data_IF_775770126073
#
_entry.id   IF_775770126073
#
_cell.length_a   1.000
_cell.length_b   1.000
_cell.length_c   1.000
_cell.angle_alpha   90.00
_cell.angle_beta   90.00
_cell.angle_gamma   90.00
#
_symmetry.space_group_name_H-M   'P 1'
#
loop_
_entity.id
_entity.type
_entity.pdbx_description
1 polymer ?
#
# COMPACT_ATOMS: atom_id res chain seq x y z
N UNK A 1 9.56 21.21 -14.97
CA UNK A 1 8.15 21.19 -14.51
C UNK A 1 7.89 19.78 -14.37
N UNK A 2 7.66 18.57 -15.70
CA UNK A 2 6.72 17.31 -15.65
C UNK A 2 7.71 16.84 -14.50
N UNK A 3 9.14 16.56 -14.84
CA UNK A 3 10.22 15.96 -13.57
C UNK A 3 9.58 16.28 -12.17
N UNK A 4 9.72 17.37 -11.79
CA UNK A 4 8.88 17.92 -10.39
C UNK A 4 7.88 18.01 -10.01
N UNK A 5 6.94 17.82 -11.00
CA UNK A 5 5.25 17.42 -10.74
C UNK A 5 5.45 15.80 -10.65
N UNK A 6 6.21 14.99 -11.13
CA UNK A 6 6.63 13.88 -11.53
C UNK A 6 7.01 13.13 -9.52
N UNK A 7 8.04 14.23 -9.04
CA UNK A 7 8.50 14.13 -7.89
C UNK A 7 7.08 14.07 -6.84
N UNK A 8 6.74 15.30 -7.20
CA UNK A 8 6.06 15.85 -5.81
C UNK A 8 4.37 14.70 -5.92
N UNK A 9 4.26 14.31 -6.66
CA UNK A 9 2.95 13.79 -6.76
C UNK A 9 3.71 12.12 -6.19
N UNK A 10 4.65 11.61 -6.76
CA UNK A 10 5.66 10.31 -5.75
C UNK A 10 5.55 10.71 -4.45
N UNK A 11 5.96 11.71 -3.97
CA UNK A 11 5.95 11.91 -2.19
C UNK A 11 4.23 12.23 -2.28
N UNK A 12 3.44 12.25 -2.94
CA UNK A 12 2.06 12.59 -1.68
C UNK A 12 1.79 11.16 -1.86
N UNK A 13 1.69 10.39 -3.08
CA UNK A 13 1.54 9.01 -2.94
C UNK A 13 2.20 8.08 -1.68
N UNK A 14 3.27 8.46 -1.85
CA UNK A 14 4.14 7.86 0.02
C UNK A 14 3.64 8.46 0.66
N UNK A 15 3.29 9.76 0.88
CA UNK A 15 3.30 10.15 2.34
C UNK A 15 1.90 10.82 2.38
N UNK A 16 1.38 11.29 2.09
CA UNK A 16 -0.16 11.84 2.01
C UNK A 16 -1.17 10.95 1.88
N UNK A 17 -0.88 10.30 0.87
CA UNK A 17 -2.48 9.20 0.45
C UNK A 17 -2.81 8.44 1.48
N UNK A 18 -4.38 8.03 1.80
CA UNK A 18 -4.94 7.79 3.36
C UNK A 18 -4.38 6.24 3.21
N UNK A 19 -3.54 5.63 2.41
CA UNK A 19 -3.75 3.90 2.74
C UNK A 19 -4.29 3.34 3.54
N UNK A 20 -4.41 3.40 5.17
CA UNK A 20 -4.48 3.58 6.41
C UNK A 20 -5.68 3.57 6.30
N UNK A 21 -6.38 4.67 6.80
CA UNK A 21 -7.62 4.67 6.90
C UNK A 21 -8.88 4.45 5.30
N UNK A 22 -8.23 4.42 4.63
CA UNK A 22 -9.28 4.01 3.45
C UNK A 22 -9.51 2.48 3.52
N UNK A 23 -7.86 1.40 3.91
CA UNK A 23 -8.21 0.12 4.55
C UNK A 23 -9.30 -0.61 5.40
N UNK A 24 -9.06 0.57 6.57
CA UNK A 24 -9.89 0.20 7.74
C UNK A 24 -11.20 0.04 7.20
N UNK A 25 -11.50 1.45 6.57
CA UNK A 25 -12.81 1.77 6.02
C UNK A 25 -13.52 0.95 5.43
N UNK A 26 -12.65 0.38 4.52
CA UNK A 26 -13.25 -1.17 3.45
C UNK A 26 -13.54 -2.41 4.00
N UNK A 27 -12.40 -2.94 4.79
CA UNK A 27 -12.55 -3.91 5.50
C UNK A 27 -13.56 -4.11 6.38
N UNK A 28 -14.35 -2.97 7.14
CA UNK A 28 -15.50 -3.03 7.60
C UNK A 28 -16.53 -3.65 7.07
N UNK A 29 -16.64 -3.09 5.55
CA UNK A 29 -17.69 -4.33 4.92
C UNK A 29 -17.43 -5.35 4.72
N UNK A 30 -15.85 -6.16 5.21
CA UNK A 30 -16.41 -7.32 4.97
C UNK A 30 -16.07 -8.15 6.06
N UNK A 31 -16.61 -8.41 6.98
CA UNK A 31 -16.46 -8.79 8.47
C UNK A 31 -17.09 -10.09 8.59
N UNK A 32 -17.50 -10.68 7.31
CA UNK A 32 -17.86 -12.24 7.44
C UNK A 32 -16.82 -12.96 7.43
N UNK A 33 -16.85 -13.88 9.13
CA UNK A 33 -15.16 -15.07 8.93
C UNK A 33 -15.33 -16.20 7.91
N UNK A 34 -16.63 -16.50 7.00
CA UNK A 34 -16.67 -17.57 5.93
C UNK A 34 -15.34 -16.63 4.63
N UNK A 35 -15.54 -15.46 4.67
CA UNK A 35 -15.50 -15.02 3.45
C UNK A 35 -13.61 -14.19 3.74
N UNK A 36 -13.50 -14.18 4.75
CA UNK A 36 -12.51 -13.68 4.81
C UNK A 36 -10.59 -14.08 4.55
N UNK A 37 -10.82 -15.57 4.51
CA UNK A 37 -9.42 -16.28 3.48
C UNK A 37 -9.70 -16.18 2.11
N UNK A 38 -11.35 -15.83 1.35
CA UNK A 38 -10.92 -15.44 0.07
C UNK A 38 -10.45 -14.13 -0.04
N UNK A 39 -11.30 -13.74 0.85
CA UNK A 39 -10.87 -11.47 0.77
C UNK A 39 -9.41 -11.44 0.85
N UNK A 40 -8.81 -12.33 1.79
CA UNK A 40 -7.22 -12.16 1.77
C UNK A 40 -6.22 -12.97 0.58
N UNK A 41 -6.69 -13.78 -0.06
CA UNK A 41 -6.12 -14.59 -1.10
C UNK A 41 -6.42 -13.02 -2.46
N UNK A 42 -7.96 -12.79 -2.73
CA UNK A 42 -7.87 -11.39 -3.51
C UNK A 42 -6.75 -10.51 -3.57
N UNK A 43 -6.50 -9.49 -2.21
CA UNK A 43 -5.71 -8.67 -1.88
C UNK A 43 -4.07 -9.56 -2.10
N UNK A 44 -4.01 -10.30 -1.75
CA UNK A 44 -2.65 -10.94 -2.01
C UNK A 44 -2.03 -10.97 -3.37
N UNK A 45 -3.20 -11.76 -4.39
CA UNK A 45 -3.32 -11.83 -5.62
C UNK A 45 -3.29 -10.54 -6.31
N UNK A 46 -4.23 -9.16 -6.04
CA UNK A 46 -3.72 -8.23 -6.65
C UNK A 46 -2.79 -7.33 -6.25
N UNK A 47 -1.91 -7.25 -5.23
CA UNK A 47 -0.71 -6.98 -4.74
C UNK A 47 0.71 -7.39 -5.35
N UNK A 48 0.49 -8.71 -5.87
CA UNK A 48 1.72 -9.75 -6.31
C UNK A 48 1.15 -9.13 -8.00
N UNK A 49 0.12 -8.73 -8.50
CA UNK A 49 -0.05 -8.03 -9.99
C UNK A 49 0.47 -6.66 -9.82
N UNK A 50 -0.19 -5.93 -8.83
CA UNK A 50 0.97 -4.54 -8.68
C UNK A 50 2.44 -4.67 -8.63
N UNK A 51 3.00 -4.85 -8.06
CA UNK A 51 3.92 -5.22 -7.72
C UNK A 51 4.78 -5.81 -9.38
N UNK A 52 4.66 -7.00 -10.06
CA UNK A 52 4.79 -7.16 -11.64
C UNK A 52 4.97 -6.51 -12.77
N UNK A 53 3.57 -5.41 -12.65
CA UNK A 53 3.13 -4.23 -13.19
C UNK A 53 4.46 -3.49 -13.11
N UNK A 54 4.43 -2.72 -11.55
CA UNK A 54 5.83 -1.62 -11.08
C UNK A 54 7.56 -2.14 -11.57
N UNK A 55 7.68 -3.92 -11.76
CA UNK A 55 8.84 -3.84 -11.62
C UNK A 55 9.40 -3.49 -13.69
N UNK A 56 8.25 -4.11 -14.08
CA UNK A 56 8.15 -3.96 -15.48
C UNK A 56 8.51 -2.44 -15.78
N UNK A 57 7.61 -1.32 -15.40
CA UNK A 57 8.03 -0.30 -15.47
C UNK A 57 9.10 0.32 -14.64
N UNK A 58 9.98 -0.28 -13.53
CA UNK A 58 11.31 0.21 -13.26
C UNK A 58 12.25 -0.28 -14.33
N UNK A 59 11.95 -0.89 -15.46
CA UNK A 59 12.78 -1.10 -16.19
C UNK A 59 12.83 -0.61 -17.86
N UNK A 60 11.51 0.41 -17.71
CA UNK A 60 11.60 1.26 -18.66
C UNK A 60 12.72 2.67 -18.86
N UNK A 61 13.45 2.14 -20.12
CA UNK A 61 14.70 3.00 -20.47
C UNK A 61 14.35 4.17 -21.46
N UNK A 62 13.05 4.82 -21.03
CA UNK A 62 13.00 5.46 -22.48
C UNK A 62 13.71 7.05 -22.14
N UNK A 63 14.43 7.47 -23.10
CA UNK A 63 14.90 8.71 -23.13
C UNK A 63 14.05 10.19 -22.47
N UNK A 64 14.77 10.44 -21.45
CA UNK A 64 14.37 11.82 -20.58
C UNK A 64 15.42 13.04 -20.51
N UNK A 65 15.00 13.90 -20.98
CA UNK A 65 16.13 14.73 -21.54
C UNK A 65 17.71 14.38 -22.48
N UNK A 66 18.48 14.84 -21.71
CA UNK A 66 20.01 14.12 -22.44
C UNK A 66 20.16 12.93 -22.21
N UNK A 67 19.03 12.19 -21.20
CA UNK A 67 19.73 10.72 -21.28
C UNK A 67 19.60 9.92 -22.17
N UNK A 68 19.58 8.96 -22.67
CA UNK A 68 19.64 8.01 -23.76
C UNK A 68 20.19 6.34 -23.31
N UNK A 69 19.68 6.00 -21.90
CA UNK A 69 19.86 4.30 -21.81
C UNK A 69 19.85 3.49 -22.58
N UNK A 70 20.14 2.48 -23.04
CA UNK A 70 20.14 1.56 -23.81
C UNK A 70 19.42 0.64 -23.66
N UNK A 71 17.75 0.49 -23.69
CA UNK A 71 16.97 -0.49 -23.81
C UNK A 71 17.27 -2.03 -23.42
N UNK A 72 16.34 -1.87 -22.60
CA UNK A 72 16.64 -3.41 -22.43
C UNK A 72 15.51 -4.77 -22.47
N UNK A 73 13.72 -4.10 -22.37
CA UNK A 73 12.84 -4.73 -22.60
C UNK A 73 12.77 -4.70 -24.28
N UNK A 74 11.74 -5.82 -24.37
CA UNK A 74 11.78 -6.05 -25.69
C UNK A 74 10.77 -5.16 -26.47
N UNK A 75 11.54 -4.85 -27.91
CA UNK A 75 11.30 -3.61 -28.84
C UNK A 75 9.55 -2.72 -28.91
N UNK A 76 8.99 -3.79 -28.63
CA UNK A 76 7.61 -3.49 -29.17
C UNK A 76 6.79 -2.78 -27.80
N UNK A 77 7.31 -3.42 -26.34
CA UNK A 77 7.01 -2.82 -24.88
C UNK A 77 7.97 -1.36 -24.55
N UNK A 78 9.43 -2.01 -24.67
CA UNK A 78 9.94 -0.10 -25.36
C UNK A 78 9.48 1.30 -26.10
N UNK A 79 8.72 0.60 -27.00
CA UNK A 79 8.74 1.68 -28.34
C UNK A 79 7.26 2.33 -27.55
N UNK A 80 6.00 1.41 -27.27
CA UNK A 80 5.16 1.77 -26.52
C UNK A 80 5.18 2.95 -25.30
N UNK A 81 6.01 2.16 -24.21
CA UNK A 81 6.81 3.33 -23.25
C UNK A 81 7.29 4.78 -23.41
N UNK A 82 8.89 4.60 -24.31
CA UNK A 82 8.99 5.59 -25.09
C UNK A 82 7.86 6.67 -25.53
N UNK A 83 6.69 6.36 -26.28
CA UNK A 83 5.62 6.87 -26.88
C UNK A 83 5.06 7.69 -25.82
N UNK A 84 4.32 6.75 -24.69
CA UNK A 84 3.58 7.05 -23.51
C UNK A 84 4.58 8.35 -22.61
N UNK A 85 5.91 8.50 -22.34
CA UNK A 85 6.86 9.01 -21.82
C UNK A 85 6.76 10.56 -22.86
N UNK A 86 6.92 10.45 -23.67
CA UNK A 86 7.10 11.22 -25.00
C UNK A 86 5.81 12.60 -24.63
N UNK A 87 4.70 11.87 -24.66
CA UNK A 87 3.33 12.69 -25.22
C UNK A 87 3.18 12.86 -23.59
N UNK A 88 3.33 12.38 -22.78
CA UNK A 88 2.75 13.06 -21.50
C UNK A 88 4.30 13.80 -20.89
N UNK A 89 4.74 14.14 -21.45
CA UNK A 89 6.28 15.20 -21.32
C UNK A 89 6.65 14.35 -20.21
N UNK A 90 7.15 13.36 -19.91
CA UNK A 90 7.85 12.31 -19.15
C UNK A 90 7.12 12.20 -17.56
N UNK A 91 5.78 12.51 -17.52
CA UNK A 91 5.23 12.92 -16.41
C UNK A 91 4.51 11.22 -16.40
N UNK A 92 3.97 10.86 -17.48
CA UNK A 92 2.96 9.51 -17.07
C UNK A 92 3.89 8.40 -16.44
N UNK A 93 5.08 8.02 -16.94
CA UNK A 93 5.09 6.57 -16.15
C UNK A 93 5.30 6.73 -14.55
N UNK A 94 6.25 8.02 -14.12
CA UNK A 94 6.28 8.10 -13.10
C UNK A 94 4.94 8.17 -12.08
N UNK A 95 3.97 8.69 -12.36
CA UNK A 95 3.02 9.20 -12.52
C UNK A 95 2.08 7.80 -12.16
N UNK A 96 1.92 6.84 -13.32
CA UNK A 96 1.55 5.61 -13.23
C UNK A 96 2.33 4.81 -12.02
N UNK A 97 3.30 4.86 -11.70
CA UNK A 97 4.43 4.69 -11.00
C UNK A 97 4.06 4.36 -9.40
N UNK A 98 4.09 6.41 -9.57
CA UNK A 98 3.49 6.31 -7.83
C UNK A 98 1.93 5.97 -7.51
N UNK A 99 1.12 5.89 -8.24
CA UNK A 99 -0.26 5.58 -8.35
C UNK A 99 -0.34 4.44 -8.12
N UNK A 100 0.30 3.53 -8.65
CA UNK A 100 0.43 1.87 -7.96
C UNK A 100 1.17 1.89 -6.53
N UNK A 101 1.77 2.58 -6.12
CA UNK A 101 2.57 2.22 -5.45
C UNK A 101 1.91 2.83 -4.22
N UNK A 102 0.60 3.81 -4.03
CA UNK A 102 0.15 4.22 -3.26
C UNK A 102 -1.32 3.36 -3.40
N UNK A 103 -1.46 2.06 -4.51
CA UNK A 103 -2.64 1.33 -4.14
C UNK A 103 -1.74 0.07 -3.06
N UNK A 104 -0.38 -0.37 -3.90
CA UNK A 104 0.36 -1.33 -2.96
C UNK A 104 0.32 -1.04 -1.33
N UNK A 105 0.44 0.25 -1.10
CA UNK A 105 0.20 0.74 0.78
C UNK A 105 -0.52 0.34 1.03
N UNK A 106 -1.85 0.67 0.14
CA UNK A 106 -3.13 0.21 0.68
C UNK A 106 -3.94 -0.85 0.90
N UNK A 107 -3.44 -2.12 -0.35
CA UNK A 107 -3.54 -3.24 -0.14
C UNK A 107 -2.67 -3.92 1.38
N UNK A 108 -1.64 -3.87 1.51
CA UNK A 108 -0.44 -3.62 2.49
C UNK A 108 -1.22 -3.57 3.88
N UNK A 109 -1.80 -2.16 4.02
CA UNK A 109 -2.57 -1.77 5.48
C UNK A 109 -3.79 -2.58 5.59
N UNK A 110 -4.44 -2.77 4.07
CA UNK A 110 -5.77 -3.70 4.12
C UNK A 110 -5.53 -5.04 4.40
N UNK A 111 -4.25 -5.61 4.15
CA UNK A 111 -3.93 -6.88 4.68
C UNK A 111 -3.52 -6.80 6.72
N UNK A 112 -3.26 -6.09 7.11
CA UNK A 112 -2.69 -5.51 8.34
C UNK A 112 -4.19 -5.75 9.28
N UNK A 113 -5.18 -4.90 8.69
CA UNK A 113 -6.36 -4.35 9.48
C UNK A 113 -7.12 -6.21 9.02
N UNK A 114 -6.97 -6.59 8.00
CA UNK A 114 -7.25 -8.24 8.51
C UNK A 114 -7.37 -8.90 9.38
N UNK A 115 -5.47 -9.17 9.36
CA UNK A 115 -5.32 -9.66 10.58
C UNK A 115 -5.69 -9.72 11.98
N UNK A 116 -5.78 -7.93 11.92
CA UNK A 116 -6.04 -7.62 13.38
C UNK A 116 -7.84 -8.02 13.80
N UNK A 117 -8.02 -8.24 12.89
CA UNK A 117 -10.09 -8.45 13.11
C UNK A 117 -10.13 -9.87 13.28
N UNK A 118 -9.07 -10.85 12.65
CA UNK A 118 -9.25 -12.12 12.83
C UNK A 118 -8.51 -12.33 14.32
N UNK A 119 -7.56 -11.77 15.08
CA UNK A 119 -7.23 -11.80 16.44
C UNK A 119 -8.20 -11.73 17.25
N UNK A 120 -9.12 -10.15 17.26
CA UNK A 120 -10.12 -10.11 18.05
C UNK A 120 -11.50 -10.81 18.00
N UNK A 121 -11.74 -11.51 16.77
CA UNK A 121 -13.11 -12.37 16.88
C UNK A 121 -12.31 -13.40 17.04
N UNK A 122 -11.32 -14.14 17.92
CA UNK A 122 -11.31 -15.12 18.92
C UNK A 122 -11.33 -14.99 20.58
N UNK A 123 -12.51 -15.57 20.64
CA UNK A 123 -12.97 -15.58 22.02
C UNK A 123 -11.59 -15.68 23.44
N UNK A 124 -10.68 -16.52 23.10
CA UNK A 124 -10.04 -16.84 23.83
C UNK A 124 -8.79 -16.10 23.96
N UNK A 125 -8.56 -14.66 23.85
CA UNK A 125 -8.23 -13.78 24.19
C UNK A 125 -8.19 -12.93 25.02
N UNK A 126 -8.42 -13.69 26.72
CA UNK A 126 -8.49 -13.26 27.60
C UNK A 126 -7.52 -13.30 28.22
N UNK A 127 -6.35 -12.68 28.51
CA UNK A 127 -5.26 -12.72 30.03
C UNK A 127 -5.57 -11.34 29.70
N UNK A 128 -6.24 -10.71 31.34
CA UNK A 128 -6.32 -10.19 31.63
C UNK A 128 -5.26 -8.74 32.39
N UNK A 129 -6.17 -7.25 32.37
CA UNK A 129 -5.77 -7.14 33.25
C UNK A 129 -6.78 -6.29 34.19
N UNK A 130 -6.85 -7.27 35.42
CA UNK A 130 -7.68 -6.81 36.20
C UNK A 130 -7.06 -5.37 37.25
N UNK A 131 -8.35 -4.80 36.47
CA UNK A 131 -9.08 -3.42 38.12
C UNK A 131 -9.22 -4.05 39.00
N UNK A 132 -8.26 -4.01 39.97
CA UNK A 132 -8.76 -4.38 41.31
C UNK A 132 -8.98 -2.87 42.04
N UNK A 133 -10.25 -2.01 41.87
CA UNK A 133 -9.97 -1.06 42.96
C UNK A 133 -10.24 -1.71 44.74
N UNK A 134 -9.62 -1.43 45.76
CA UNK A 134 -10.25 -1.51 47.06
C UNK A 134 -9.48 -0.19 47.81
N UNK A 135 -10.02 0.66 47.70
CA UNK A 135 -10.17 1.51 49.04
C UNK A 135 -10.57 0.79 50.23
N UNK A 136 -9.41 0.66 50.90
CA UNK A 136 -9.97 0.61 53.18
C UNK A 136 -8.95 0.79 53.96
N UNK A 137 -8.86 2.04 54.16
CA UNK A 137 -8.52 2.31 55.57
C UNK A 137 -7.67 0.82 56.34
N UNK A 138 -6.15 0.85 56.78
CA UNK A 138 -6.23 1.20 58.46
C UNK A 138 -4.69 1.66 59.05
N UNK A 139 -4.39 2.57 60.12
CA UNK A 139 -3.63 3.26 60.96
C UNK A 139 -2.37 2.07 60.73
N UNK A 140 -1.23 2.19 61.19
CA UNK A 140 -0.49 2.84 62.28
C UNK A 140 1.04 2.63 62.31
N UNK A 141 2.06 4.00 62.75
CA UNK A 141 3.22 3.76 63.17
C UNK A 141 4.22 3.36 62.82
N UNK A 142 5.38 4.24 62.35
CA UNK A 142 6.04 5.23 63.46
C UNK A 142 7.26 6.25 63.30
#
# INVERSE_FOLDING_TARGET
EAVHLARDFGYVCETEFPAKAVAEFLNRQHSDPNEQVTRKNMLLATKQICKEFTDLLAQDRSPLGNSRPNPILEPGIQSCLTHFNLISHGFGSPAVCAAVTALQNYLTEALKAMDKMYLSNNPNSHTDNSTKSSDKEEKHRK
#
